data_IF_095054384154
#
_entry.id   IF_095054384154
#
_cell.length_a   1.000
_cell.length_b   1.000
_cell.length_c   1.000
_cell.angle_alpha   90.00
_cell.angle_beta   90.00
_cell.angle_gamma   90.00
#
_symmetry.space_group_name_H-M   'P 1'
#
loop_
_entity.id
_entity.type
_entity.pdbx_description
1 polymer ?
2 non-polymer ?
#
# COMPACT_ATOMS: atom_id res chain seq x y z
N UNK A 51 -10.19 17.74 -15.06
CA UNK A 51 -11.64 17.83 -15.28
C UNK A 51 -12.41 16.77 -14.50
N UNK A 52 -13.16 15.92 -15.22
CA UNK A 52 -13.95 14.89 -14.55
C UNK A 52 -13.06 13.93 -13.77
N UNK A 53 -11.96 13.51 -14.39
CA UNK A 53 -11.02 12.64 -13.71
C UNK A 53 -10.47 13.30 -12.44
N UNK A 54 -10.10 14.58 -12.54
CA UNK A 54 -9.58 15.29 -11.39
C UNK A 54 -10.60 15.36 -10.26
N UNK A 55 -11.86 15.69 -10.58
CA UNK A 55 -12.84 15.87 -9.52
C UNK A 55 -13.21 14.54 -8.87
N UNK A 56 -13.31 13.45 -9.64
CA UNK A 56 -13.60 12.16 -9.04
C UNK A 56 -12.44 11.70 -8.16
N UNK A 57 -11.20 11.95 -8.61
CA UNK A 57 -10.06 11.61 -7.75
C UNK A 57 -10.07 12.43 -6.47
N UNK A 58 -10.41 13.72 -6.57
CA UNK A 58 -10.48 14.56 -5.38
C UNK A 58 -11.47 14.01 -4.36
N UNK A 59 -12.68 13.69 -4.82
CA UNK A 59 -13.70 13.20 -3.90
C UNK A 59 -13.29 11.86 -3.28
N UNK A 60 -12.79 10.93 -4.10
CA UNK A 60 -12.42 9.62 -3.59
C UNK A 60 -11.28 9.73 -2.58
N UNK A 61 -10.27 10.55 -2.88
CA UNK A 61 -9.16 10.72 -1.97
C UNK A 61 -9.60 11.39 -0.66
N UNK A 62 -10.50 12.36 -0.73
CA UNK A 62 -10.99 12.98 0.50
C UNK A 62 -11.67 11.96 1.39
N UNK A 63 -12.60 11.17 0.82
CA UNK A 63 -13.34 10.23 1.66
C UNK A 63 -12.41 9.14 2.19
N UNK A 64 -11.48 8.66 1.37
CA UNK A 64 -10.60 7.58 1.81
C UNK A 64 -9.67 8.09 2.91
N UNK A 65 -9.19 9.33 2.79
CA UNK A 65 -8.35 9.90 3.83
C UNK A 65 -9.10 10.01 5.15
N UNK A 66 -10.34 10.53 5.11
CA UNK A 66 -11.09 10.71 6.35
C UNK A 66 -11.32 9.37 7.04
N UNK A 67 -11.84 8.40 6.29
CA UNK A 67 -12.22 7.12 6.91
C UNK A 67 -10.98 6.38 7.41
N UNK A 68 -9.93 6.35 6.60
CA UNK A 68 -8.71 5.68 7.01
C UNK A 68 -8.06 6.33 8.21
N UNK A 69 -8.08 7.67 8.26
CA UNK A 69 -7.53 8.38 9.42
C UNK A 69 -8.26 7.96 10.69
N UNK A 70 -9.59 8.01 10.67
CA UNK A 70 -10.36 7.66 11.86
C UNK A 70 -10.05 6.22 12.29
N UNK A 71 -10.13 5.29 11.34
CA UNK A 71 -9.93 3.89 11.69
C UNK A 71 -8.54 3.60 12.21
N UNK A 72 -7.52 4.12 11.53
CA UNK A 72 -6.15 3.85 11.94
C UNK A 72 -5.83 4.50 13.28
N UNK A 73 -6.36 5.70 13.54
CA UNK A 73 -6.12 6.35 14.83
C UNK A 73 -6.71 5.52 15.96
N UNK A 74 -7.96 5.07 15.80
CA UNK A 74 -8.58 4.26 16.86
C UNK A 74 -7.80 2.96 17.05
N UNK A 75 -7.47 2.29 15.95
CA UNK A 75 -6.78 1.00 16.06
C UNK A 75 -5.41 1.16 16.72
N UNK A 76 -4.65 2.19 16.32
CA UNK A 76 -3.33 2.41 16.90
C UNK A 76 -3.43 2.74 18.38
N UNK A 77 -4.40 3.58 18.76
CA UNK A 77 -4.61 3.86 20.18
C UNK A 77 -4.85 2.58 20.96
N UNK A 78 -5.76 1.73 20.47
CA UNK A 78 -6.09 0.51 21.20
C UNK A 78 -4.89 -0.42 21.29
N UNK A 79 -4.15 -0.57 20.19
CA UNK A 79 -3.00 -1.46 20.19
C UNK A 79 -1.90 -0.97 21.11
N UNK A 80 -1.64 0.34 21.12
CA UNK A 80 -0.52 0.90 21.88
C UNK A 80 -0.82 0.97 23.37
N UNK A 81 -2.06 1.30 23.74
CA UNK A 81 -2.34 1.62 25.13
C UNK A 81 -2.91 0.53 26.01
N UNK A 82 -3.00 -0.72 25.53
CA UNK A 82 -3.68 -1.75 26.30
C UNK A 82 -2.82 -3.00 26.50
N UNK A 83 -1.91 -3.27 25.57
CA UNK A 83 -1.30 -4.59 25.46
C UNK A 83 -0.02 -4.68 26.27
N UNK A 84 0.19 -5.83 26.91
CA UNK A 84 1.38 -6.12 27.71
C UNK A 84 2.24 -7.22 27.10
N UNK A 85 1.65 -8.38 26.80
CA UNK A 85 2.37 -9.49 26.20
C UNK A 85 1.87 -9.71 24.78
N UNK A 86 2.80 -9.89 23.84
CA UNK A 86 2.49 -9.95 22.42
C UNK A 86 3.28 -11.10 21.80
N UNK A 87 2.58 -12.07 21.21
CA UNK A 87 3.30 -13.23 20.66
C UNK A 87 3.84 -12.95 19.25
N UNK A 88 2.96 -12.89 18.26
CA UNK A 88 3.35 -12.36 16.95
C UNK A 88 2.27 -11.53 16.26
N UNK A 89 1.00 -11.84 16.47
CA UNK A 89 -0.07 -11.21 15.71
C UNK A 89 -0.20 -9.74 16.09
N UNK A 90 -0.03 -9.44 17.38
CA UNK A 90 -0.09 -8.05 17.81
C UNK A 90 1.03 -7.23 17.17
N UNK A 91 2.23 -7.79 17.07
CA UNK A 91 3.34 -7.09 16.44
C UNK A 91 3.04 -6.83 14.96
N UNK A 92 2.58 -7.87 14.26
CA UNK A 92 2.28 -7.71 12.84
C UNK A 92 1.21 -6.65 12.62
N UNK A 93 0.13 -6.69 13.40
CA UNK A 93 -0.96 -5.75 13.20
C UNK A 93 -0.55 -4.34 13.61
N UNK A 94 0.32 -4.20 14.61
CA UNK A 94 0.82 -2.88 14.97
C UNK A 94 1.62 -2.27 13.84
N UNK A 95 2.50 -3.05 13.22
CA UNK A 95 3.29 -2.49 12.12
C UNK A 95 2.41 -2.18 10.91
N UNK A 96 1.41 -3.01 10.65
CA UNK A 96 0.46 -2.70 9.58
C UNK A 96 -0.24 -1.37 9.87
N UNK A 97 -0.63 -1.16 11.13
CA UNK A 97 -1.29 0.09 11.50
C UNK A 97 -0.36 1.29 11.28
N UNK A 98 0.92 1.15 11.61
CA UNK A 98 1.86 2.24 11.43
C UNK A 98 2.00 2.59 9.94
N UNK A 99 2.10 1.56 9.09
CA UNK A 99 2.22 1.82 7.66
C UNK A 99 0.96 2.51 7.12
N UNK A 100 -0.22 2.06 7.56
CA UNK A 100 -1.45 2.71 7.13
C UNK A 100 -1.48 4.16 7.57
N UNK A 101 -1.03 4.43 8.79
CA UNK A 101 -0.95 5.82 9.26
C UNK A 101 -0.05 6.65 8.36
N UNK A 102 1.06 6.06 7.92
CA UNK A 102 1.95 6.77 7.00
C UNK A 102 1.22 7.17 5.72
N UNK A 103 0.47 6.22 5.12
CA UNK A 103 -0.25 6.56 3.89
C UNK A 103 -1.30 7.64 4.13
N UNK A 104 -2.03 7.54 5.24
CA UNK A 104 -3.05 8.53 5.54
C UNK A 104 -2.44 9.92 5.66
N UNK A 105 -1.29 10.02 6.33
CA UNK A 105 -0.65 11.32 6.45
C UNK A 105 -0.10 11.80 5.11
N UNK A 106 0.23 10.89 4.20
CA UNK A 106 0.72 11.29 2.88
C UNK A 106 -0.39 11.79 1.96
N UNK A 107 -1.61 11.28 2.11
CA UNK A 107 -2.69 11.60 1.17
C UNK A 107 -3.00 13.09 0.98
N UNK A 108 -3.03 13.94 2.02
CA UNK A 108 -3.48 15.34 1.79
C UNK A 108 -2.66 16.10 0.75
N UNK A 109 -1.38 15.77 0.58
CA UNK A 109 -0.60 16.46 -0.45
C UNK A 109 -1.15 16.16 -1.84
N UNK A 110 -1.48 14.89 -2.11
CA UNK A 110 -2.06 14.54 -3.39
C UNK A 110 -3.44 15.17 -3.56
N UNK A 111 -4.22 15.20 -2.47
CA UNK A 111 -5.53 15.86 -2.54
C UNK A 111 -5.38 17.33 -2.94
N UNK A 112 -4.46 18.05 -2.29
CA UNK A 112 -4.24 19.45 -2.61
C UNK A 112 -3.74 19.61 -4.04
N UNK A 113 -2.89 18.69 -4.50
CA UNK A 113 -2.43 18.73 -5.88
C UNK A 113 -3.61 18.62 -6.85
N UNK A 114 -4.56 17.75 -6.55
CA UNK A 114 -5.73 17.60 -7.41
C UNK A 114 -6.71 18.76 -7.29
N UNK A 115 -6.68 19.51 -6.18
CA UNK A 115 -7.50 20.70 -6.08
C UNK A 115 -7.07 21.75 -7.09
N UNK A 116 -5.75 21.88 -7.31
CA UNK A 116 -5.19 23.01 -8.05
C UNK A 116 -5.09 22.72 -9.54
N UNK A 117 -6.00 21.91 -10.08
CA UNK A 117 -6.07 21.61 -11.51
C UNK A 117 -4.73 21.09 -12.05
N UNK A 118 -4.10 20.18 -11.30
CA UNK A 118 -2.89 19.49 -11.72
C UNK A 118 -1.74 20.49 -11.92
N UNK A 119 -1.39 21.19 -10.85
CA UNK A 119 -0.26 22.10 -10.85
C UNK A 119 0.54 21.90 -9.56
N UNK A 120 1.85 21.74 -9.71
CA UNK A 120 2.76 21.56 -8.58
C UNK A 120 3.66 22.77 -8.44
N UNK A 121 3.75 23.32 -7.22
CA UNK A 121 4.56 24.51 -6.98
C UNK A 121 5.35 24.43 -5.69
N UNK A 122 5.78 23.24 -5.26
CA UNK A 122 6.49 23.09 -3.99
C UNK A 122 7.86 22.44 -4.14
N UNK A 123 8.36 22.28 -5.36
CA UNK A 123 9.69 21.75 -5.57
C UNK A 123 9.68 20.31 -6.02
N UNK A 124 10.88 19.73 -6.06
CA UNK A 124 11.06 18.36 -6.52
C UNK A 124 11.24 17.39 -5.36
N UNK A 125 11.92 17.81 -4.31
CA UNK A 125 12.20 16.92 -3.18
C UNK A 125 10.91 16.44 -2.54
N UNK A 126 9.96 17.36 -2.31
CA UNK A 126 8.70 16.96 -1.71
C UNK A 126 7.93 16.00 -2.62
N UNK A 127 7.94 16.27 -3.92
CA UNK A 127 7.32 15.39 -4.90
C UNK A 127 7.85 13.96 -4.78
N UNK A 128 9.17 13.81 -4.79
CA UNK A 128 9.73 12.46 -4.74
C UNK A 128 9.55 11.82 -3.36
N UNK A 129 9.52 12.62 -2.30
CA UNK A 129 9.20 12.07 -0.98
C UNK A 129 7.80 11.46 -0.99
N UNK A 130 6.84 12.17 -1.59
CA UNK A 130 5.47 11.67 -1.62
C UNK A 130 5.41 10.36 -2.42
N UNK A 131 6.03 10.34 -3.59
CA UNK A 131 6.02 9.10 -4.39
C UNK A 131 6.63 7.94 -3.64
N UNK A 132 7.80 8.17 -3.04
CA UNK A 132 8.50 7.11 -2.33
C UNK A 132 7.67 6.58 -1.17
N UNK A 133 7.08 7.47 -0.38
CA UNK A 133 6.28 7.01 0.76
C UNK A 133 5.06 6.21 0.31
N UNK A 134 4.38 6.66 -0.76
CA UNK A 134 3.21 5.93 -1.24
C UNK A 134 3.56 4.50 -1.61
N UNK A 135 4.48 4.32 -2.54
CA UNK A 135 4.81 2.93 -2.87
C UNK A 135 5.31 2.22 -1.62
N UNK A 136 6.28 2.82 -0.94
CA UNK A 136 6.87 2.13 0.19
C UNK A 136 5.79 1.50 1.06
N UNK A 137 4.73 2.25 1.36
CA UNK A 137 3.64 1.65 2.13
C UNK A 137 2.95 0.55 1.35
N UNK A 138 2.76 0.72 0.05
CA UNK A 138 2.17 -0.35 -0.75
C UNK A 138 2.91 -1.67 -0.53
N UNK A 139 4.23 -1.67 -0.72
CA UNK A 139 4.98 -2.93 -0.57
C UNK A 139 5.05 -3.42 0.87
N UNK A 140 5.18 -2.56 1.88
CA UNK A 140 5.20 -3.05 3.28
C UNK A 140 3.88 -3.77 3.53
N UNK A 141 2.77 -3.18 3.13
CA UNK A 141 1.45 -3.82 3.36
C UNK A 141 1.35 -5.18 2.68
N UNK A 142 1.95 -5.36 1.49
CA UNK A 142 1.87 -6.67 0.78
C UNK A 142 2.70 -7.74 1.51
N UNK A 143 3.88 -7.39 2.02
CA UNK A 143 4.78 -8.38 2.68
C UNK A 143 4.29 -8.73 4.09
N UNK A 144 3.91 -7.75 4.90
CA UNK A 144 3.46 -8.06 6.29
C UNK A 144 2.09 -8.74 6.25
N UNK A 145 1.27 -8.54 5.23
CA UNK A 145 -0.02 -9.27 5.15
C UNK A 145 0.28 -10.69 4.66
N UNK A 146 1.37 -10.88 3.93
CA UNK A 146 1.70 -12.25 3.53
C UNK A 146 2.01 -13.03 4.79
N UNK A 147 2.97 -12.53 5.58
CA UNK A 147 3.43 -13.19 6.83
C UNK A 147 2.29 -13.52 7.78
N UNK A 148 1.27 -12.68 7.92
CA UNK A 148 0.15 -13.05 8.84
C UNK A 148 -0.47 -14.37 8.37
N UNK A 149 -0.69 -14.54 7.06
CA UNK A 149 -1.28 -15.82 6.60
C UNK A 149 -0.32 -16.95 6.92
N UNK A 150 0.93 -16.84 6.46
CA UNK A 150 1.97 -17.87 6.74
C UNK A 150 1.98 -18.06 8.25
N UNK A 151 2.03 -16.98 9.03
CA UNK A 151 1.97 -17.27 10.45
C UNK A 151 0.65 -17.96 10.81
N UNK A 152 -0.51 -17.50 10.31
CA UNK A 152 -1.80 -18.07 10.81
C UNK A 152 -2.15 -19.41 10.16
N UNK A 153 -1.13 -20.14 9.69
CA UNK A 153 -1.38 -21.47 9.10
C UNK A 153 -0.68 -22.51 9.95
N UNK A 154 0.52 -22.19 10.44
CA UNK A 154 1.27 -23.13 11.32
C UNK A 154 0.39 -23.40 12.54
N UNK A 155 -0.32 -22.38 13.01
CA UNK A 155 -1.26 -22.57 14.14
C UNK A 155 -2.20 -23.74 13.81
N UNK A 156 -2.85 -23.70 12.64
CA UNK A 156 -3.86 -24.75 12.32
C UNK A 156 -3.13 -26.03 11.89
N UNK A 157 -1.93 -25.92 11.34
CA UNK A 157 -1.23 -27.13 10.82
C UNK A 157 0.10 -27.31 11.56
N UNK A 167 8.26 -18.67 17.71
CA UNK A 167 7.57 -18.17 18.88
C UNK A 167 7.30 -16.67 18.75
N UNK A 168 8.15 -15.88 19.38
CA UNK A 168 8.04 -14.43 19.37
C UNK A 168 9.31 -13.75 18.89
N UNK A 169 10.48 -14.28 19.25
CA UNK A 169 11.74 -13.64 18.85
C UNK A 169 11.95 -13.70 17.34
N UNK A 170 11.51 -14.78 16.69
CA UNK A 170 11.63 -14.88 15.24
C UNK A 170 10.75 -13.84 14.53
N UNK A 171 9.55 -13.60 15.03
CA UNK A 171 8.66 -12.62 14.40
C UNK A 171 9.21 -11.21 14.56
N UNK A 172 9.90 -10.94 15.66
CA UNK A 172 10.50 -9.61 15.86
C UNK A 172 11.63 -9.40 14.86
N UNK A 173 12.41 -10.46 14.58
CA UNK A 173 13.49 -10.33 13.61
C UNK A 173 12.97 -9.96 12.23
N UNK A 174 11.98 -10.69 11.72
CA UNK A 174 11.44 -10.39 10.40
C UNK A 174 10.81 -9.00 10.38
N UNK A 175 10.10 -8.65 11.44
CA UNK A 175 9.43 -7.35 11.52
C UNK A 175 10.43 -6.20 11.49
N UNK A 176 11.59 -6.36 12.13
CA UNK A 176 12.57 -5.29 12.17
C UNK A 176 13.32 -5.16 10.85
N UNK A 177 13.53 -6.29 10.16
CA UNK A 177 14.27 -6.25 8.89
C UNK A 177 13.52 -5.45 7.84
N UNK A 178 12.18 -5.60 7.79
CA UNK A 178 11.40 -4.93 6.75
C UNK A 178 11.54 -3.42 6.85
N UNK A 179 11.49 -2.88 8.06
CA UNK A 179 11.58 -1.43 8.25
C UNK A 179 12.95 -0.88 7.87
N UNK A 180 14.02 -1.63 8.12
CA UNK A 180 15.35 -1.14 7.76
C UNK A 180 15.55 -1.09 6.26
N UNK A 181 15.05 -2.10 5.54
CA UNK A 181 15.22 -2.06 4.07
C UNK A 181 14.32 -0.97 3.46
N UNK A 182 13.11 -0.78 3.98
CA UNK A 182 12.27 0.30 3.48
C UNK A 182 12.88 1.65 3.77
N UNK A 183 13.47 1.82 4.96
CA UNK A 183 14.15 3.06 5.28
C UNK A 183 15.36 3.28 4.38
N UNK A 184 16.12 2.21 4.12
CA UNK A 184 17.26 2.33 3.23
C UNK A 184 16.87 2.71 1.82
N UNK A 185 15.74 2.17 1.34
CA UNK A 185 15.27 2.53 0.02
C UNK A 185 14.71 3.93 -0.04
N UNK A 186 14.25 4.47 1.10
CA UNK A 186 13.82 5.85 1.14
C UNK A 186 15.00 6.79 0.91
N UNK A 187 16.14 6.50 1.53
CA UNK A 187 17.29 7.40 1.43
C UNK A 187 17.87 7.40 0.02
N UNK A 188 17.91 6.24 -0.65
CA UNK A 188 18.52 6.17 -1.97
C UNK A 188 17.74 6.97 -3.01
N UNK A 189 16.45 7.21 -2.79
CA UNK A 189 15.69 8.03 -3.73
C UNK A 189 15.99 9.52 -3.53
N UNK A 190 16.30 9.92 -2.30
CA UNK A 190 16.64 11.31 -2.04
C UNK A 190 18.01 11.65 -2.64
N UNK A 191 18.97 10.73 -2.51
CA UNK A 191 20.32 11.00 -2.99
C UNK A 191 20.33 11.20 -4.49
N UNK A 192 19.64 10.33 -5.23
CA UNK A 192 19.60 10.46 -6.68
C UNK A 192 18.86 11.74 -7.10
N UNK A 193 17.98 12.25 -6.25
CA UNK A 193 17.27 13.47 -6.60
C UNK A 193 18.18 14.69 -6.48
N UNK A 194 18.99 14.75 -5.42
CA UNK A 194 19.88 15.88 -5.21
C UNK A 194 21.02 15.88 -6.22
N UNK A 195 21.54 14.68 -6.52
CA UNK A 195 22.70 14.55 -7.44
C UNK A 195 22.33 15.09 -8.82
N UNK A 196 21.30 14.53 -9.44
CA UNK A 196 20.85 15.02 -10.76
C UNK A 196 20.59 16.52 -10.65
N UNK A 197 19.79 16.93 -9.66
CA UNK A 197 19.47 18.35 -9.47
C UNK A 197 18.99 18.97 -10.76
N UNK A 198 17.92 18.42 -11.36
CA UNK A 198 17.45 18.90 -12.67
C UNK A 198 16.63 20.17 -12.57
N UNK A 199 16.21 20.71 -13.71
CA UNK A 199 15.35 21.94 -13.71
C UNK A 199 14.09 21.66 -12.90
N UNK A 200 13.59 22.68 -12.22
CA UNK A 200 12.40 22.46 -11.35
C UNK A 200 11.12 22.49 -12.18
N UNK A 201 10.73 21.34 -12.73
CA UNK A 201 9.48 21.23 -13.52
C UNK A 201 8.25 21.35 -12.61
N UNK A 202 7.12 21.76 -13.18
CA UNK A 202 5.87 21.94 -12.37
C UNK A 202 4.90 20.80 -12.68
N UNK A 203 5.42 19.60 -12.96
CA UNK A 203 4.52 18.49 -13.36
C UNK A 203 4.87 17.21 -12.62
N UNK A 204 4.14 16.89 -11.55
CA UNK A 204 4.32 15.62 -10.86
C UNK A 204 3.10 14.73 -11.04
N UNK A 205 3.25 13.48 -10.60
CA UNK A 205 2.22 12.47 -10.67
C UNK A 205 1.72 12.31 -12.11
N UNK A 206 2.66 12.31 -13.05
CA UNK A 206 2.38 12.31 -14.47
C UNK A 206 3.20 11.24 -15.18
N UNK A 207 2.70 10.80 -16.33
CA UNK A 207 3.36 9.78 -17.11
C UNK A 207 4.74 10.25 -17.56
N UNK A 208 5.74 9.39 -17.40
CA UNK A 208 7.10 9.68 -17.81
C UNK A 208 7.61 8.56 -18.70
N UNK A 209 8.44 8.91 -19.67
CA UNK A 209 9.00 7.93 -20.60
C UNK A 209 10.33 7.38 -20.10
N UNK A 210 10.59 6.11 -20.39
CA UNK A 210 11.82 5.43 -19.98
C UNK A 210 12.47 4.74 -21.17
N UNK A 211 12.53 5.43 -22.31
CA UNK A 211 13.17 4.86 -23.48
C UNK A 211 14.64 4.58 -23.24
N UNK A 212 15.34 5.52 -22.60
CA UNK A 212 16.75 5.36 -22.26
C UNK A 212 16.96 4.91 -20.83
N UNK A 213 15.88 4.61 -20.10
CA UNK A 213 15.93 4.23 -18.69
C UNK A 213 15.44 2.80 -18.48
N UNK A 214 15.92 1.87 -19.32
CA UNK A 214 15.49 0.49 -19.23
C UNK A 214 15.79 -0.11 -17.86
N UNK A 215 16.81 0.41 -17.18
CA UNK A 215 17.09 -0.03 -15.82
C UNK A 215 15.95 0.25 -14.86
N UNK A 216 15.29 1.40 -15.03
CA UNK A 216 14.12 1.70 -14.20
C UNK A 216 12.95 0.78 -14.53
N UNK A 217 12.81 0.39 -15.79
CA UNK A 217 11.78 -0.58 -16.15
C UNK A 217 12.04 -1.93 -15.49
N UNK A 218 13.32 -2.25 -15.24
CA UNK A 218 13.65 -3.47 -14.51
C UNK A 218 13.17 -3.36 -13.06
N UNK A 219 13.28 -2.18 -12.46
CA UNK A 219 12.72 -2.08 -11.10
C UNK A 219 11.23 -2.48 -11.15
N UNK A 220 10.45 -1.90 -12.09
CA UNK A 220 9.07 -2.31 -12.19
C UNK A 220 8.92 -3.78 -12.57
N UNK A 221 9.80 -4.28 -13.44
CA UNK A 221 9.66 -5.65 -13.93
C UNK A 221 9.86 -6.66 -12.79
N UNK A 222 10.83 -6.41 -11.91
CA UNK A 222 11.07 -7.34 -10.81
C UNK A 222 9.88 -7.37 -9.86
N UNK A 223 9.32 -6.21 -9.53
CA UNK A 223 8.25 -6.16 -8.55
C UNK A 223 6.99 -6.84 -9.05
N UNK A 224 6.62 -6.62 -10.32
CA UNK A 224 5.34 -7.13 -10.82
C UNK A 224 5.34 -8.65 -10.83
N UNK A 225 6.44 -9.26 -11.25
CA UNK A 225 6.51 -10.72 -11.23
C UNK A 225 6.61 -11.23 -9.80
N UNK A 226 7.40 -10.55 -8.96
CA UNK A 226 7.60 -11.02 -7.59
C UNK A 226 6.31 -10.98 -6.80
N UNK A 227 5.43 -10.02 -7.09
CA UNK A 227 4.14 -9.97 -6.44
C UNK A 227 3.32 -11.23 -6.74
N UNK A 228 3.48 -11.78 -7.94
CA UNK A 228 2.67 -12.95 -8.32
C UNK A 228 3.05 -14.19 -7.53
N UNK A 229 4.33 -14.37 -7.21
CA UNK A 229 4.71 -15.49 -6.34
C UNK A 229 4.09 -15.34 -4.95
N UNK A 230 4.13 -14.13 -4.39
CA UNK A 230 3.50 -13.90 -3.10
C UNK A 230 2.01 -14.18 -3.19
N UNK A 231 1.36 -13.70 -4.26
CA UNK A 231 -0.04 -14.03 -4.48
C UNK A 231 -0.23 -15.52 -4.72
N UNK A 232 0.73 -16.15 -5.40
CA UNK A 232 0.60 -17.59 -5.69
C UNK A 232 0.67 -18.41 -4.40
N UNK A 233 1.66 -18.14 -3.54
CA UNK A 233 1.83 -18.95 -2.34
C UNK A 233 0.66 -18.80 -1.39
N UNK A 234 0.05 -17.62 -1.32
CA UNK A 234 -1.12 -17.43 -0.47
C UNK A 234 -2.26 -18.34 -0.93
N UNK A 235 -2.44 -18.48 -2.25
CA UNK A 235 -3.52 -19.31 -2.78
C UNK A 235 -3.32 -20.77 -2.38
N UNK A 236 -2.11 -21.30 -2.58
CA UNK A 236 -1.84 -22.69 -2.21
C UNK A 236 -1.97 -22.88 -0.71
N UNK A 237 -1.59 -21.88 0.09
CA UNK A 237 -1.75 -21.99 1.53
C UNK A 237 -3.21 -22.13 1.90
N UNK A 238 -4.09 -21.34 1.26
CA UNK A 238 -5.51 -21.46 1.54
C UNK A 238 -6.08 -22.78 1.04
N UNK A 239 -5.57 -23.29 -0.09
CA UNK A 239 -6.07 -24.57 -0.61
C UNK A 239 -5.79 -25.70 0.38
N UNK A 240 -4.59 -25.70 0.93
CA UNK A 240 -4.25 -26.73 1.89
C UNK A 240 -5.24 -26.66 3.03
N UNK A 241 -5.38 -25.50 3.64
CA UNK A 241 -6.30 -25.34 4.77
C UNK A 241 -7.72 -25.66 4.33
N UNK A 242 -8.12 -25.18 3.15
CA UNK A 242 -9.46 -25.42 2.65
C UNK A 242 -9.75 -26.88 2.34
N UNK A 461 -11.90 -23.92 15.59
CA UNK A 461 -11.35 -23.89 14.24
C UNK A 461 -12.26 -23.15 13.28
N UNK A 462 -13.54 -23.08 13.62
CA UNK A 462 -14.50 -22.38 12.77
C UNK A 462 -14.17 -20.89 12.67
N UNK A 463 -13.82 -20.27 13.79
CA UNK A 463 -13.45 -18.86 13.77
C UNK A 463 -12.17 -18.64 12.98
N UNK A 464 -11.21 -19.54 13.13
CA UNK A 464 -9.92 -19.39 12.46
C UNK A 464 -10.06 -19.47 10.95
N UNK A 465 -10.88 -20.40 10.49
CA UNK A 465 -11.10 -20.55 9.04
C UNK A 465 -11.77 -19.34 8.44
N UNK A 466 -12.79 -18.81 9.13
CA UNK A 466 -13.48 -17.62 8.62
C UNK A 466 -12.55 -16.40 8.63
N UNK A 467 -11.78 -16.23 9.67
CA UNK A 467 -10.98 -15.04 9.72
C UNK A 467 -9.96 -15.02 8.59
N UNK A 468 -9.24 -16.11 8.39
CA UNK A 468 -8.21 -16.11 7.36
C UNK A 468 -8.77 -15.76 5.99
N UNK A 469 -10.08 -15.93 5.78
CA UNK A 469 -10.68 -15.60 4.48
C UNK A 469 -10.70 -14.10 4.26
N UNK A 470 -10.65 -13.31 5.34
CA UNK A 470 -10.61 -11.86 5.21
C UNK A 470 -9.30 -11.40 4.58
N UNK A 471 -8.21 -12.09 4.89
CA UNK A 471 -6.91 -11.72 4.31
C UNK A 471 -6.97 -11.81 2.78
N UNK A 472 -7.58 -12.88 2.27
CA UNK A 472 -7.67 -13.04 0.82
C UNK A 472 -8.57 -11.99 0.18
N UNK A 473 -9.61 -11.56 0.89
CA UNK A 473 -10.52 -10.55 0.34
C UNK A 473 -9.78 -9.24 0.11
N UNK A 474 -9.04 -8.77 1.11
CA UNK A 474 -8.30 -7.53 0.98
C UNK A 474 -7.22 -7.66 -0.09
N UNK A 475 -6.54 -8.80 -0.12
CA UNK A 475 -5.41 -8.97 -1.00
C UNK A 475 -5.84 -9.00 -2.46
N UNK A 476 -7.03 -9.56 -2.73
CA UNK A 476 -7.46 -9.74 -4.12
C UNK A 476 -8.13 -8.49 -4.68
N UNK A 477 -8.70 -7.64 -3.84
CA UNK A 477 -9.44 -6.48 -4.36
C UNK A 477 -8.51 -5.29 -4.53
N UNK A 478 -7.73 -4.96 -3.51
CA UNK A 478 -6.91 -3.75 -3.56
C UNK A 478 -5.68 -3.91 -4.45
N UNK A 479 -5.01 -5.06 -4.37
CA UNK A 479 -3.67 -5.20 -4.95
C UNK A 479 -3.61 -6.01 -6.23
N UNK A 480 -4.39 -7.09 -6.34
CA UNK A 480 -4.31 -7.93 -7.54
C UNK A 480 -4.66 -7.17 -8.82
N UNK A 481 -5.73 -6.37 -8.89
CA UNK A 481 -5.99 -5.65 -10.14
C UNK A 481 -4.86 -4.72 -10.54
N UNK A 482 -4.21 -4.07 -9.58
CA UNK A 482 -3.21 -3.05 -9.90
C UNK A 482 -2.03 -3.62 -10.66
N UNK A 483 -1.50 -4.76 -10.22
CA UNK A 483 -0.32 -5.32 -10.85
C UNK A 483 -0.63 -5.97 -12.19
N UNK A 484 -1.87 -6.43 -12.40
CA UNK A 484 -2.22 -7.06 -13.67
C UNK A 484 -2.14 -6.08 -14.83
N UNK A 485 -2.69 -4.88 -14.65
CA UNK A 485 -2.67 -3.88 -15.71
C UNK A 485 -1.28 -3.28 -15.91
N UNK A 486 -0.40 -3.42 -14.91
CA UNK A 486 0.95 -2.88 -15.04
C UNK A 486 1.70 -3.47 -16.23
N UNK A 487 1.37 -4.70 -16.63
CA UNK A 487 2.03 -5.29 -17.79
C UNK A 487 1.77 -4.48 -19.05
N UNK A 488 0.53 -4.03 -19.23
CA UNK A 488 0.21 -3.16 -20.36
C UNK A 488 0.87 -1.80 -20.19
N UNK A 489 0.88 -1.27 -18.96
CA UNK A 489 1.46 0.04 -18.72
C UNK A 489 2.95 0.06 -19.04
N UNK A 490 3.68 -0.95 -18.59
CA UNK A 490 5.12 -1.00 -18.87
C UNK A 490 5.37 -1.32 -20.34
N UNK A 491 4.47 -2.09 -20.96
CA UNK A 491 4.63 -2.42 -22.37
C UNK A 491 4.54 -1.16 -23.24
N UNK A 492 3.59 -0.27 -22.93
CA UNK A 492 3.48 0.97 -23.69
C UNK A 492 4.69 1.87 -23.47
N UNK A 493 5.37 1.73 -22.32
CA UNK A 493 6.55 2.55 -22.06
C UNK A 493 7.67 2.23 -23.05
N UNK A 494 7.93 0.94 -23.27
CA UNK A 494 8.99 0.53 -24.20
C UNK A 494 8.43 0.28 -25.60
N UNK A 495 7.71 1.26 -26.13
CA UNK A 495 7.10 1.15 -27.44
C UNK A 495 6.62 2.54 -27.87
N UNK A 496 6.38 2.68 -29.16
CA UNK A 496 5.83 3.92 -29.72
C UNK A 496 4.31 3.87 -29.55
N UNK A 497 3.73 4.95 -29.05
CA UNK A 497 2.31 5.01 -28.75
C UNK A 497 1.66 6.19 -29.47
N UNK A 498 0.42 5.98 -29.90
CA UNK A 498 -0.33 7.04 -30.56
C UNK A 498 -0.93 7.99 -29.51
N UNK A 499 -1.51 9.09 -30.00
CA UNK A 499 -2.12 10.06 -29.11
C UNK A 499 -3.29 9.47 -28.35
N UNK A 500 -4.13 8.69 -29.04
CA UNK A 500 -5.28 8.08 -28.37
C UNK A 500 -4.86 7.07 -27.32
N UNK A 501 -3.79 6.32 -27.59
CA UNK A 501 -3.47 5.17 -26.75
C UNK A 501 -3.00 5.59 -25.36
N UNK A 502 -2.04 6.51 -25.27
CA UNK A 502 -1.45 6.81 -23.97
C UNK A 502 -2.41 7.60 -23.09
N UNK A 503 -3.29 8.39 -23.69
CA UNK A 503 -4.30 9.11 -22.90
C UNK A 503 -5.21 8.14 -22.18
N UNK A 504 -5.64 7.07 -22.86
CA UNK A 504 -6.45 6.05 -22.22
C UNK A 504 -5.67 5.36 -21.11
N UNK A 505 -4.39 5.05 -21.38
CA UNK A 505 -3.56 4.40 -20.37
C UNK A 505 -3.40 5.31 -19.16
N UNK A 506 -3.17 6.60 -19.40
CA UNK A 506 -3.06 7.57 -18.30
C UNK A 506 -4.37 7.66 -17.54
N UNK A 507 -5.51 7.62 -18.25
CA UNK A 507 -6.80 7.63 -17.58
C UNK A 507 -6.96 6.40 -16.70
N UNK A 508 -6.54 5.23 -17.17
CA UNK A 508 -6.74 4.01 -16.43
C UNK A 508 -5.93 4.01 -15.13
N UNK A 509 -4.66 4.42 -15.20
CA UNK A 509 -3.76 4.25 -14.07
C UNK A 509 -4.20 5.06 -12.86
N UNK A 510 -4.60 6.32 -13.06
CA UNK A 510 -4.99 7.16 -11.94
C UNK A 510 -6.19 6.59 -11.21
N UNK A 511 -7.18 6.08 -11.96
CA UNK A 511 -8.30 5.38 -11.33
C UNK A 511 -7.82 4.09 -10.70
N UNK A 512 -6.87 3.42 -11.35
CA UNK A 512 -6.41 2.12 -10.89
C UNK A 512 -5.64 2.22 -9.59
N UNK A 513 -4.93 3.34 -9.37
CA UNK A 513 -4.23 3.54 -8.11
C UNK A 513 -5.18 3.71 -6.93
N UNK A 514 -6.34 4.34 -7.17
CA UNK A 514 -7.29 4.55 -6.09
C UNK A 514 -7.76 3.22 -5.51
N UNK A 515 -7.93 2.21 -6.36
CA UNK A 515 -8.31 0.89 -5.88
C UNK A 515 -7.24 0.31 -4.97
N UNK A 516 -5.96 0.53 -5.30
CA UNK A 516 -4.88 0.04 -4.46
C UNK A 516 -4.82 0.77 -3.12
N UNK A 517 -5.17 2.06 -3.12
CA UNK A 517 -5.14 2.84 -1.88
C UNK A 517 -6.31 2.55 -0.97
N UNK A 518 -7.24 1.69 -1.39
CA UNK A 518 -8.41 1.35 -0.59
C UNK A 518 -8.07 0.46 0.60
N UNK A 519 -6.84 -0.06 0.68
CA UNK A 519 -6.50 -0.98 1.77
C UNK A 519 -6.48 -0.27 3.12
N UNK A 520 -6.37 1.06 3.11
CA UNK A 520 -6.38 1.81 4.36
C UNK A 520 -7.70 1.68 5.11
N UNK A 521 -8.79 1.40 4.40
CA UNK A 521 -10.09 1.28 5.06
C UNK A 521 -10.58 -0.17 5.16
N UNK A 522 -10.00 -1.08 4.38
CA UNK A 522 -10.27 -2.50 4.57
C UNK A 522 -9.42 -3.12 5.66
N UNK A 523 -8.31 -2.49 6.02
CA UNK A 523 -7.54 -2.95 7.18
C UNK A 523 -8.28 -2.81 8.50
N UNK A 524 -9.00 -1.71 8.80
CA UNK A 524 -9.71 -1.63 10.08
C UNK A 524 -10.68 -2.76 10.34
N UNK A 525 -11.40 -3.24 9.33
CA UNK A 525 -12.28 -4.38 9.57
C UNK A 525 -11.46 -5.64 9.81
N UNK A 526 -10.24 -5.69 9.28
CA UNK A 526 -9.36 -6.82 9.55
C UNK A 526 -8.88 -6.82 10.99
N UNK A 527 -8.65 -5.64 11.58
CA UNK A 527 -8.30 -5.58 12.99
C UNK A 527 -9.41 -6.15 13.86
N UNK A 528 -10.67 -5.98 13.45
CA UNK A 528 -11.81 -6.40 14.26
C UNK A 528 -11.83 -7.90 14.47
N UNK A 529 -11.46 -8.66 13.44
CA UNK A 529 -11.54 -10.12 13.50
C UNK A 529 -10.26 -10.77 14.00
N UNK A 530 -9.19 -10.01 14.19
CA UNK A 530 -7.93 -10.58 14.66
C UNK A 530 -7.76 -10.50 16.17
N UNK A 531 -8.51 -9.64 16.86
CA UNK A 531 -8.35 -9.48 18.29
C UNK A 531 -9.67 -9.05 18.92
N UNK A 532 -9.84 -9.39 20.19
CA UNK A 532 -11.03 -8.99 20.93
C UNK A 532 -10.93 -7.59 21.50
N UNK A 533 -9.72 -7.07 21.72
CA UNK A 533 -9.57 -5.72 22.25
C UNK A 533 -10.12 -4.69 21.28
N UNK A 534 -9.86 -4.87 19.98
CA UNK A 534 -10.52 -4.04 18.97
C UNK A 534 -12.03 -4.21 19.06
N UNK A 535 -12.48 -5.45 19.22
CA UNK A 535 -13.92 -5.72 19.31
C UNK A 535 -14.53 -5.05 20.53
N UNK A 536 -13.86 -5.13 21.68
CA UNK A 536 -14.43 -4.60 22.91
C UNK A 536 -14.54 -3.08 22.87
N UNK A 537 -13.47 -2.40 22.46
CA UNK A 537 -13.50 -0.94 22.40
C UNK A 537 -14.51 -0.47 21.36
N UNK A 538 -14.54 -1.13 20.19
CA UNK A 538 -15.53 -0.79 19.18
C UNK A 538 -16.95 -1.03 19.69
N UNK A 539 -17.16 -2.14 20.41
CA UNK A 539 -18.46 -2.39 21.01
C UNK A 539 -18.83 -1.31 22.01
N UNK A 540 -17.86 -0.88 22.82
CA UNK A 540 -18.12 0.20 23.79
C UNK A 540 -18.48 1.49 23.07
N UNK A 541 -17.80 1.79 21.97
CA UNK A 541 -18.06 3.04 21.25
C UNK A 541 -19.43 3.01 20.56
N UNK A 542 -19.77 1.89 19.92
CA UNK A 542 -21.04 1.82 19.21
C UNK A 542 -22.22 1.73 20.16
N UNK A 543 -22.05 1.05 21.29
CA UNK A 543 -23.13 0.85 22.25
C UNK A 543 -23.21 2.00 23.25
#
# INVERSE_FOLDING_TARGET
MRSHTITMTTTSVSSWPYSSHRMRFITNHSDQPPQNFSATPNVTTCPMDEKLLSTVLTTSYSVIFIVGLVGNIIALYVFLGIHRKRNSIQIYLLNVAIADLLLIFCLPFRIMYHINQNKWTLGVILCKVVGTLFYMNMYISIILLGFISLDRYIKINRSIQQRKAITTKQSIYVCCIVWMLALGGFLTMIILTLKKGGHNSTMCFHYRDKHNAKGEAIFNFILVVMFWLIFLLIILSYIKIGKNLLRISKRGIDCSFWNESYLTGSRDERKKSLLSKFGMDEGVTFMFIGRFDRGQKGVDVLLKAIEILSSKKEFQEMRFIIIGKGDPELEGWARSLEEKHGNVKVITEMLSREFVRELYGSVDFVIIPSYFEPFGLVALEAMCLGAIPIASAVGGLRDIITNETGILVKAGDPGELANAILKALELSRSDLSKFRENCKKRAMSFSDQARMDIRLAKGKYATTARNSFIVLIIFTICFVPYHAFRFIYISSQLNVSSCYWKEIVHKTNEIMLVLSSFNSCLDPVMYFLMSSNIRKIMCQLLFRRFQGEPSRSESTSEFKPGYSLHDTSVAVKIQSSSKST
#
